data_IF_450985577102
#
_entry.id   IF_450985577102
#
_cell.length_a   1.000
_cell.length_b   1.000
_cell.length_c   1.000
_cell.angle_alpha   90.00
_cell.angle_beta   90.00
_cell.angle_gamma   90.00
#
_symmetry.space_group_name_H-M   'P 1'
#
loop_
_entity.id
_entity.type
_entity.pdbx_description
1 polymer ?
#
# COMPACT_ATOMS: atom_id res chain seq x y z
N UNK A 1 -22.67 36.15 -3.75
CA UNK A 1 -22.24 35.42 -2.33
C UNK A 1 -23.38 34.87 -1.63
N UNK A 2 -24.55 34.55 -2.21
CA UNK A 2 -25.74 33.81 -1.05
C UNK A 2 -26.35 32.97 -1.31
N UNK A 3 -25.19 31.82 -2.25
CA UNK A 3 -26.06 30.56 -3.08
C UNK A 3 -24.84 29.73 -2.83
N UNK A 4 -24.07 29.60 -2.43
CA UNK A 4 -23.03 28.51 -1.91
C UNK A 4 -23.54 26.99 -1.16
N UNK A 5 -24.76 27.30 -0.63
CA UNK A 5 -25.21 26.37 0.06
C UNK A 5 -26.73 26.19 -0.28
N UNK A 6 -27.07 24.70 -1.19
CA UNK A 6 -28.39 24.65 -1.90
C UNK A 6 -29.42 23.96 -0.55
N UNK A 7 -28.62 23.33 0.72
CA UNK A 7 -29.44 23.23 2.07
C UNK A 7 -28.24 23.35 3.32
N UNK A 8 -29.05 23.98 4.08
CA UNK A 8 -28.64 24.29 5.31
C UNK A 8 -27.72 22.90 6.47
N UNK A 9 -28.59 22.03 5.62
CA UNK A 9 -28.40 20.49 6.19
C UNK A 9 -27.23 19.75 5.85
N UNK A 10 -26.61 20.33 4.38
CA UNK A 10 -25.41 19.83 3.53
C UNK A 10 -24.36 19.55 4.30
N UNK A 11 -24.14 21.57 5.36
CA UNK A 11 -22.91 21.65 5.94
C UNK A 11 -22.80 20.60 7.15
N UNK A 12 -23.91 20.60 7.97
CA UNK A 12 -23.75 19.49 9.09
C UNK A 12 -23.38 18.30 8.60
N UNK A 13 -24.28 17.95 7.38
CA UNK A 13 -23.63 16.64 6.56
C UNK A 13 -22.39 16.18 6.79
N UNK A 14 -21.73 17.20 6.01
CA UNK A 14 -20.11 17.02 5.86
C UNK A 14 -19.31 17.28 6.83
N UNK A 15 -19.88 17.81 7.90
CA UNK A 15 -18.92 17.92 9.39
C UNK A 15 -18.98 16.55 9.94
N UNK A 16 -20.50 16.06 9.72
CA UNK A 16 -20.69 14.55 10.35
C UNK A 16 -19.60 13.72 9.59
N UNK A 17 -19.69 13.49 8.41
CA UNK A 17 -18.92 12.61 7.82
C UNK A 17 -17.35 12.79 7.73
N UNK A 18 -16.98 13.51 7.65
CA UNK A 18 -15.82 14.44 7.82
C UNK A 18 -14.98 13.74 9.67
N UNK A 19 -15.96 14.01 10.63
CA UNK A 19 -15.68 13.35 11.69
C UNK A 19 -15.83 11.92 11.94
N UNK A 20 -17.02 11.67 11.59
CA UNK A 20 -16.63 9.94 11.09
C UNK A 20 -15.78 9.29 10.17
N UNK A 21 -15.17 9.63 9.38
CA UNK A 21 -13.69 9.12 8.14
C UNK A 21 -12.95 9.29 9.17
N UNK A 22 -12.60 10.39 9.82
CA UNK A 22 -11.55 10.56 10.76
C UNK A 22 -11.55 9.41 12.33
N UNK A 23 -12.52 9.00 12.41
CA UNK A 23 -12.78 8.12 13.63
C UNK A 23 -12.55 6.58 12.99
N UNK A 24 -13.48 6.58 11.78
CA UNK A 24 -13.49 5.32 11.29
C UNK A 24 -11.92 4.33 10.55
N UNK A 25 -11.31 5.54 9.77
CA UNK A 25 -10.00 4.84 9.78
C UNK A 25 -9.12 4.26 10.87
N UNK A 26 -8.79 5.01 11.78
CA UNK A 26 -7.71 4.24 12.86
C UNK A 26 -8.58 3.32 13.28
N UNK A 27 -10.31 3.28 13.67
CA UNK A 27 -10.54 2.09 14.16
C UNK A 27 -10.89 0.62 13.30
N UNK A 28 -10.48 1.31 11.99
CA UNK A 28 -10.77 0.17 10.79
C UNK A 28 -8.93 -0.35 11.00
N UNK A 29 -7.67 0.25 11.14
CA UNK A 29 -6.57 -0.13 11.41
C UNK A 29 -6.27 -0.60 12.38
N UNK A 30 -7.12 -0.84 13.90
CA UNK A 30 -7.21 -1.94 14.81
C UNK A 30 -7.50 -2.83 14.33
N UNK A 31 -8.78 -3.09 13.80
CA UNK A 31 -9.71 -3.72 13.27
C UNK A 31 -9.04 -4.98 12.22
N UNK A 32 -8.35 -4.28 11.21
CA UNK A 32 -7.26 -5.20 10.56
C UNK A 32 -6.52 -5.63 11.06
N UNK A 33 -5.35 -5.40 12.35
CA UNK A 33 -4.65 -5.45 12.98
C UNK A 33 -4.85 -6.90 13.67
N UNK A 34 -6.42 -7.00 13.98
CA UNK A 34 -6.81 -8.14 14.88
C UNK A 34 -6.91 -9.10 13.80
N UNK A 35 -7.59 -8.66 13.03
CA UNK A 35 -7.90 -10.22 11.78
C UNK A 35 -6.72 -11.04 10.93
N UNK A 36 -5.77 -10.02 10.95
CA UNK A 36 -4.43 -10.60 10.58
C UNK A 36 -3.70 -11.06 10.89
N UNK A 37 -3.85 -10.50 12.64
CA UNK A 37 -3.39 -11.01 13.62
C UNK A 37 -4.28 -12.91 13.83
N UNK A 38 -5.41 -12.99 13.58
CA UNK A 38 -6.20 -14.15 14.18
C UNK A 38 -6.10 -15.37 12.69
N UNK A 39 -5.97 -14.68 11.69
CA UNK A 39 -5.76 -15.34 10.41
C UNK A 39 -4.30 -15.94 10.02
N UNK A 40 -3.44 -15.89 11.17
CA UNK A 40 -1.88 -15.08 10.93
C UNK A 40 -1.30 -14.70 9.52
N UNK A 41 -1.88 -13.88 9.12
CA UNK A 41 -1.54 -13.04 7.65
C UNK A 41 -0.95 -12.06 7.86
N UNK A 42 -0.49 -11.78 9.02
CA UNK A 42 0.54 -10.81 9.24
C UNK A 42 1.89 -10.74 8.39
N UNK A 43 2.55 -11.44 8.17
CA UNK A 43 3.82 -12.13 7.52
C UNK A 43 3.86 -12.39 5.58
N UNK A 44 2.15 -12.29 5.82
CA UNK A 44 1.86 -12.56 3.64
C UNK A 44 1.95 -10.62 2.94
N UNK A 45 1.87 -9.53 4.47
CA UNK A 45 1.52 -8.49 3.55
C UNK A 45 2.28 -7.14 3.49
N UNK A 46 3.37 -7.80 5.06
CA UNK A 46 4.57 -6.64 5.05
C UNK A 46 5.64 -7.29 4.82
N UNK A 47 6.10 -6.73 4.07
CA UNK A 47 7.75 -7.16 3.62
C UNK A 47 9.03 -6.47 4.68
N UNK A 48 8.06 -6.84 5.93
CA UNK A 48 9.01 -7.29 7.03
C UNK A 48 9.18 -8.08 7.65
N UNK A 49 9.99 -8.16 8.08
CA UNK A 49 11.09 -9.72 8.51
C UNK A 49 9.91 -11.70 9.16
N UNK A 50 8.52 -11.21 7.83
CA UNK A 50 7.90 -12.40 7.91
C UNK A 50 8.49 -12.85 6.42
N UNK A 51 8.72 -14.64 6.42
CA UNK A 51 9.86 -15.59 5.31
C UNK A 51 9.36 -14.71 4.17
N UNK A 52 10.07 -14.35 3.16
CA UNK A 52 10.21 -13.64 2.02
C UNK A 52 9.74 -14.77 1.24
N UNK A 53 8.83 -15.99 1.39
CA UNK A 53 8.53 -17.41 0.51
C UNK A 53 7.24 -17.69 0.63
N UNK A 54 7.15 -17.28 1.11
CA UNK A 54 5.08 -17.90 0.84
C UNK A 54 4.62 -17.33 -0.24
N UNK A 55 4.41 -16.05 -0.93
CA UNK A 55 4.11 -15.69 -1.88
C UNK A 55 5.00 -15.82 -2.63
N UNK A 56 5.37 -16.42 -3.84
CA UNK A 56 6.34 -16.81 -4.87
C UNK A 56 6.31 -15.56 -6.18
N UNK A 57 7.26 -14.77 -6.01
CA UNK A 57 7.40 -13.67 -7.02
C UNK A 57 6.72 -13.72 -8.29
N UNK A 58 6.30 -12.40 -8.76
CA UNK A 58 5.34 -12.72 -9.92
C UNK A 58 6.11 -12.80 -10.77
N UNK A 59 5.77 -14.11 -11.97
CA UNK A 59 6.44 -14.03 -12.74
C UNK A 59 7.09 -13.56 -13.85
N UNK A 60 6.83 -12.46 -14.16
CA UNK A 60 7.05 -11.48 -14.95
C UNK A 60 7.96 -10.88 -14.28
N UNK A 61 8.24 -10.76 -13.11
CA UNK A 61 9.18 -10.24 -12.46
C UNK A 61 10.19 -11.10 -12.18
N UNK A 62 10.37 -12.36 -12.46
CA UNK A 62 11.10 -13.24 -12.61
C UNK A 62 11.24 -12.63 -14.04
N UNK A 63 11.00 -13.02 -15.33
CA UNK A 63 11.33 -12.39 -16.39
C UNK A 63 12.18 -11.62 -16.76
N UNK A 64 11.70 -10.04 -15.91
CA UNK A 64 12.26 -9.14 -16.11
C UNK A 64 13.59 -8.67 -15.83
N UNK A 65 13.98 -9.35 -14.46
CA UNK A 65 14.92 -8.73 -13.31
C UNK A 65 16.01 -9.60 -13.42
N UNK A 66 16.83 -9.37 -14.30
CA UNK A 66 18.28 -9.81 -13.75
C UNK A 66 19.34 -10.07 -12.46
N UNK A 67 19.04 -8.97 -12.24
CA UNK A 67 19.83 -8.78 -10.48
C UNK A 67 19.28 -9.72 -9.51
N UNK A 68 20.45 -9.73 -9.38
CA UNK A 68 20.18 -11.24 -7.70
C UNK A 68 20.97 -10.57 -6.44
N UNK A 69 20.83 -10.80 -5.28
CA UNK A 69 21.14 -10.22 -4.23
C UNK A 69 20.53 -11.20 -3.37
N UNK A 70 21.70 -11.66 -2.17
CA UNK A 70 21.66 -13.08 -1.39
C UNK A 70 21.04 -11.76 -0.06
N UNK A 71 19.54 -12.72 -0.17
CA UNK A 71 18.96 -11.82 1.50
C UNK A 71 19.64 -12.17 2.91
N UNK A 72 19.90 -11.31 3.81
CA UNK A 72 20.69 -11.28 5.19
C UNK A 72 20.29 -11.78 5.69
N UNK A 73 18.46 -12.24 5.38
CA UNK A 73 18.05 -12.90 7.09
C UNK A 73 17.96 -14.63 6.85
N UNK A 74 17.32 -14.33 5.34
CA UNK A 74 17.26 -16.19 4.83
C UNK A 74 18.13 -16.74 4.53
N UNK A 75 19.33 -16.03 3.85
CA UNK A 75 20.60 -16.23 3.28
C UNK A 75 20.21 -16.69 1.69
N UNK A 76 19.03 -16.96 1.12
CA UNK A 76 18.58 -17.07 -0.14
C UNK A 76 18.95 -16.14 -1.17
N UNK A 77 19.49 -16.76 -2.34
CA UNK A 77 19.36 -15.77 -3.50
C UNK A 77 17.83 -15.75 -4.20
N UNK A 78 17.81 -14.07 -4.20
CA UNK A 78 16.51 -13.33 -4.36
C UNK A 78 16.77 -13.39 -5.53
N UNK A 79 15.88 -12.10 -6.46
CA UNK A 79 16.02 -11.39 -7.80
C UNK A 79 15.46 -9.98 -6.97
N UNK A 80 16.31 -9.12 -6.82
CA UNK A 80 16.95 -7.80 -6.69
C UNK A 80 16.27 -6.53 -7.42
N UNK A 81 15.38 -5.69 -7.26
CA UNK A 81 15.50 -5.24 -8.33
C UNK A 81 16.06 -3.48 -7.80
N UNK A 82 16.83 -2.90 -7.96
CA UNK A 82 17.90 -1.96 -7.55
C UNK A 82 16.59 -0.77 -7.37
N UNK A 83 16.69 0.20 -5.70
CA UNK A 83 16.00 1.18 -5.04
C UNK A 83 15.69 2.51 -6.48
N UNK A 84 17.04 2.72 -6.93
CA UNK A 84 17.13 3.31 -8.15
C UNK A 84 16.17 3.48 -9.18
N UNK A 85 16.23 2.26 -9.65
CA UNK A 85 15.15 1.92 -10.75
C UNK A 85 14.09 1.71 -10.37
N UNK A 86 13.83 1.23 -9.44
CA UNK A 86 12.11 1.32 -8.77
C UNK A 86 11.58 2.57 -8.61
N UNK A 87 12.50 3.63 -8.35
CA UNK A 87 11.89 5.16 -7.82
C UNK A 87 11.77 5.28 -9.96
N UNK A 88 12.77 5.12 -10.25
CA UNK A 88 13.25 5.90 -11.99
C UNK A 88 11.61 5.51 -12.30
N UNK A 89 11.11 4.69 -12.21
CA UNK A 89 9.90 3.69 -13.22
C UNK A 89 9.07 4.05 -12.36
N UNK A 90 8.96 4.01 -11.17
CA UNK A 90 7.58 4.81 -10.39
C UNK A 90 7.07 6.27 -10.71
N UNK A 91 8.18 7.12 -10.58
CA UNK A 91 9.09 8.66 -11.59
C UNK A 91 7.68 8.75 -12.62
N UNK A 92 8.69 8.05 -13.71
CA UNK A 92 7.64 7.90 -15.36
C UNK A 92 6.43 7.11 -15.46
N UNK A 93 6.36 6.40 -14.25
CA UNK A 93 4.85 5.85 -14.16
C UNK A 93 3.74 7.00 -13.63
N UNK A 94 4.09 7.95 -12.87
CA UNK A 94 3.25 8.91 -11.88
C UNK A 94 3.58 10.45 -13.20
N UNK A 95 4.42 10.23 -13.62
CA UNK A 95 4.24 11.93 -14.94
C UNK A 95 3.30 11.10 -16.23
N UNK A 96 2.85 9.78 -16.71
CA UNK A 96 2.37 9.92 -17.42
C UNK A 96 0.89 9.87 -17.28
N UNK A 97 0.40 9.73 -15.56
CA UNK A 97 -1.06 9.78 -15.34
C UNK A 97 -0.54 11.31 -15.02
N UNK A 98 0.01 11.94 -14.59
CA UNK A 98 0.11 13.32 -14.16
C UNK A 98 -0.18 14.35 -15.98
N UNK A 99 0.38 14.04 -17.01
CA UNK A 99 -0.12 14.38 -18.38
C UNK A 99 -1.11 13.85 -18.83
N UNK A 100 -1.94 12.90 -18.44
CA UNK A 100 -3.27 12.55 -18.58
C UNK A 100 -4.52 13.75 -18.13
#
# INVERSE_FOLDING_TARGET
>A
MAFLFDNKATVAYAAIVTVWSALFLPAWDVAEYQFQYEWDTFDLIDGGYGVSGLEEPRPDFKRKVRTTRINPITGIVEQYMPARERFAKTVSSFSIVAMM
#
